data_IF_524577554562
#
_entry.id   IF_524577554562
#
_cell.length_a   1.000
_cell.length_b   1.000
_cell.length_c   1.000
_cell.angle_alpha   90.00
_cell.angle_beta   90.00
_cell.angle_gamma   90.00
#
_symmetry.space_group_name_H-M   'P 1'
#
loop_
_entity.id
_entity.type
_entity.pdbx_description
1 polymer ?
#
# COMPACT_ATOMS: atom_id res chain seq x y z
N UNK A 1 3.57 -14.15 -7.82
CA UNK A 1 2.52 -12.97 -7.63
C UNK A 1 1.23 -13.18 -8.46
N UNK A 2 0.03 -12.83 -7.92
CA UNK A 2 -1.02 -13.14 -8.75
C UNK A 2 -1.74 -14.27 -8.12
N UNK A 3 -1.31 -14.56 -7.14
CA UNK A 3 -1.92 -14.91 -5.72
C UNK A 3 -2.41 -14.57 -4.61
N UNK A 4 -3.92 -14.91 -4.03
CA UNK A 4 -4.85 -14.17 -2.92
C UNK A 4 -4.07 -15.39 -1.73
N UNK A 5 -3.29 -14.64 -0.70
CA UNK A 5 -3.13 -15.33 0.70
C UNK A 5 -3.74 -14.51 1.57
N UNK A 6 -4.09 -15.43 2.66
CA UNK A 6 -4.92 -14.82 4.00
C UNK A 6 -3.89 -15.31 4.82
N UNK A 7 -3.98 -14.17 5.69
CA UNK A 7 -3.14 -14.11 6.74
C UNK A 7 -4.03 -14.23 7.98
N UNK A 8 -3.71 -15.33 9.26
CA UNK A 8 -3.90 -15.05 10.11
C UNK A 8 -3.21 -14.50 11.63
N UNK A 9 -3.69 -13.93 12.71
CA UNK A 9 -3.22 -13.55 14.02
C UNK A 9 -2.23 -14.40 14.00
N UNK A 10 -0.57 -13.83 13.58
CA UNK A 10 0.63 -14.58 14.54
C UNK A 10 1.66 -14.82 12.50
N UNK A 11 0.87 -15.10 11.69
CA UNK A 11 1.14 -15.53 10.21
C UNK A 11 2.51 -14.45 9.30
N UNK A 12 3.44 -14.84 8.54
CA UNK A 12 4.33 -14.24 8.00
C UNK A 12 3.82 -14.30 6.55
N UNK A 13 3.60 -13.50 6.65
CA UNK A 13 3.38 -13.03 4.51
C UNK A 13 4.64 -12.64 4.09
N UNK A 14 5.09 -13.42 3.27
CA UNK A 14 6.44 -12.49 2.27
C UNK A 14 6.66 -11.81 1.02
N UNK A 15 6.50 -10.87 0.94
CA UNK A 15 6.30 -9.71 -0.03
C UNK A 15 8.09 -9.79 -0.78
N UNK A 16 8.09 -10.82 -1.71
CA UNK A 16 9.26 -10.66 -2.74
C UNK A 16 10.17 -9.87 -3.27
N UNK A 17 11.28 -9.35 -3.43
CA UNK A 17 11.31 -8.29 -4.41
C UNK A 17 10.93 -8.68 -6.05
N UNK A 18 10.62 -7.72 -6.64
CA UNK A 18 10.37 -7.48 -8.42
C UNK A 18 9.07 -8.19 -8.63
N UNK A 19 8.25 -8.33 -7.50
CA UNK A 19 7.03 -8.50 -7.65
C UNK A 19 5.62 -7.62 -7.01
N UNK A 20 5.15 -7.22 -7.84
CA UNK A 20 4.01 -6.66 -7.91
C UNK A 20 2.90 -7.35 -6.55
N UNK A 21 2.84 -6.94 -5.38
CA UNK A 21 1.86 -7.36 -4.84
C UNK A 21 1.00 -5.77 -3.16
N UNK A 22 -0.02 -6.40 -2.94
CA UNK A 22 -0.68 -5.20 -2.27
C UNK A 22 -1.45 -6.03 -0.75
N UNK A 23 -1.78 -5.19 -0.25
CA UNK A 23 -2.66 -6.24 0.55
C UNK A 23 -3.91 -5.50 1.38
N UNK A 24 -4.79 -6.08 1.61
CA UNK A 24 -6.33 -5.18 2.61
C UNK A 24 -6.66 -6.14 3.89
N UNK A 25 -7.16 -5.45 4.49
CA UNK A 25 -7.72 -5.76 5.62
C UNK A 25 -9.03 -6.67 4.92
N UNK A 26 -9.01 -7.97 5.08
CA UNK A 26 -10.01 -9.08 4.41
C UNK A 26 -11.31 -9.10 5.46
N UNK A 27 -11.05 -8.89 6.91
CA UNK A 27 -12.27 -9.08 7.90
C UNK A 27 -12.87 -7.36 7.98
N UNK A 28 -13.93 -7.38 9.16
CA UNK A 28 -14.62 -5.98 9.56
C UNK A 28 -14.33 -5.75 11.05
N UNK A 29 -12.67 -6.08 11.44
CA UNK A 29 -12.48 -5.53 12.80
C UNK A 29 -11.24 -4.55 12.22
N UNK A 30 -10.86 -4.17 13.15
CA UNK A 30 -9.42 -3.19 12.87
C UNK A 30 -8.18 -4.09 12.49
N UNK A 31 -7.57 -4.59 11.96
CA UNK A 31 -6.67 -5.42 11.58
C UNK A 31 -5.01 -4.39 12.21
N UNK A 32 -4.31 -4.74 12.88
CA UNK A 32 -2.90 -4.61 13.04
C UNK A 32 -1.51 -5.50 12.25
N UNK A 33 -0.94 -5.28 11.64
CA UNK A 33 0.19 -5.56 11.45
C UNK A 33 1.58 -4.85 11.39
N UNK A 34 2.64 -5.75 11.56
CA UNK A 34 4.11 -5.46 11.64
C UNK A 34 4.74 -5.57 9.92
N UNK A 35 4.87 -4.33 9.52
CA UNK A 35 5.51 -4.55 8.38
C UNK A 35 7.34 -4.55 8.42
N UNK A 36 7.60 -5.30 8.21
CA UNK A 36 9.28 -5.24 7.70
C UNK A 36 9.89 -5.05 7.00
N UNK A 37 10.53 -3.97 6.56
CA UNK A 37 11.44 -3.63 5.13
C UNK A 37 12.49 -3.34 4.89
N UNK A 38 13.18 -4.20 4.19
CA UNK A 38 15.05 -4.63 3.92
C UNK A 38 15.20 -4.21 2.94
N UNK A 39 16.68 -3.15 2.56
CA UNK A 39 17.22 -2.75 3.82
C UNK A 39 16.56 -1.51 4.40
N UNK A 40 16.95 -1.13 5.72
CA UNK A 40 16.31 0.41 6.15
C UNK A 40 16.69 1.53 5.69
N UNK A 41 15.69 2.79 5.85
CA UNK A 41 15.76 3.71 5.25
C UNK A 41 13.63 4.17 4.44
N UNK A 42 13.38 2.65 4.33
CA UNK A 42 12.14 3.17 3.42
C UNK A 42 11.10 3.65 4.32
N UNK A 43 11.27 3.25 5.63
CA UNK A 43 10.66 4.47 6.92
C UNK A 43 10.09 5.56 6.73
N UNK A 44 11.12 6.50 6.01
CA UNK A 44 10.92 7.88 5.50
C UNK A 44 9.96 8.23 4.28
N UNK A 45 9.79 7.10 3.92
CA UNK A 45 8.81 7.26 2.67
C UNK A 45 7.50 7.49 3.33
N UNK A 46 7.28 6.87 4.58
CA UNK A 46 5.62 6.82 5.05
C UNK A 46 5.84 8.46 5.74
N UNK A 47 7.08 8.87 6.69
CA UNK A 47 7.09 10.25 6.89
C UNK A 47 6.68 11.12 6.09
N UNK A 48 7.51 10.97 4.90
CA UNK A 48 7.13 11.92 4.10
C UNK A 48 5.63 11.98 3.11
N UNK A 49 4.92 10.84 3.12
CA UNK A 49 4.15 10.66 2.63
C UNK A 49 3.00 11.33 3.44
N UNK A 50 3.18 10.89 4.64
CA UNK A 50 1.92 11.60 5.63
C UNK A 50 1.94 12.96 6.04
N UNK A 51 3.31 12.99 5.80
CA UNK A 51 3.37 14.82 6.07
C UNK A 51 2.98 16.01 4.99
N UNK A 52 2.38 14.94 3.58
CA UNK A 52 2.18 15.78 2.42
C UNK A 52 0.72 15.38 2.12
N UNK A 53 0.18 14.28 3.01
CA UNK A 53 -0.83 14.36 2.99
C UNK A 53 -1.51 14.87 4.21
N UNK A 54 -1.11 15.19 5.39
CA UNK A 54 -1.50 15.79 5.73
C UNK A 54 -1.42 17.72 6.12
N UNK A 55 -1.03 17.81 4.87
CA UNK A 55 -1.08 19.22 4.28
C UNK A 55 -1.85 19.21 3.20
N UNK A 56 -2.53 18.34 2.67
CA UNK A 56 -3.29 18.57 1.33
C UNK A 56 -2.42 18.43 -0.01
N UNK A 57 -1.07 18.05 0.30
CA UNK A 57 -0.51 18.20 -0.90
C UNK A 57 0.04 17.03 -1.58
N UNK A 58 -0.57 15.93 -0.98
CA UNK A 58 0.07 14.32 -1.48
C UNK A 58 -1.35 14.40 -3.15
N UNK A 59 -0.54 14.00 -4.35
CA UNK A 59 -1.29 13.94 -5.15
C UNK A 59 -0.57 12.44 -5.59
N UNK A 60 -1.59 11.98 -6.58
CA UNK A 60 -1.06 10.57 -7.25
C UNK A 60 0.16 10.40 -7.87
N UNK A 61 0.59 11.78 -9.00
CA UNK A 61 1.68 12.07 -9.42
C UNK A 61 3.47 12.27 -8.52
N UNK A 62 2.85 12.80 -7.19
CA UNK A 62 3.62 13.13 -6.11
C UNK A 62 4.18 11.57 -5.42
N UNK A 63 2.90 11.07 -5.21
CA UNK A 63 3.36 9.78 -4.15
C UNK A 63 4.04 8.97 -5.06
N UNK A 64 4.18 8.72 -6.61
CA UNK A 64 4.74 7.90 -7.64
C UNK A 64 5.97 8.28 -7.30
N UNK A 65 6.26 9.43 -7.74
CA UNK A 65 7.81 10.29 -7.93
C UNK A 65 8.60 10.10 -6.57
N UNK A 66 7.66 9.81 -5.35
CA UNK A 66 8.25 9.95 -3.55
C UNK A 66 8.83 8.57 -4.17
N UNK A 67 8.03 7.33 -4.31
CA UNK A 67 8.34 6.28 -3.94
C UNK A 67 9.64 5.81 -5.02
N UNK A 68 9.73 6.19 -6.34
CA UNK A 68 10.66 6.01 -6.91
C UNK A 68 12.20 6.84 -6.18
N UNK A 69 12.46 7.98 -5.42
CA UNK A 69 13.28 8.11 -4.50
C UNK A 69 14.01 6.89 -3.43
N UNK A 70 12.72 5.93 -3.53
CA UNK A 70 13.27 5.15 -2.83
C UNK A 70 13.00 3.55 -3.19
N UNK A 71 13.46 3.42 -4.58
CA UNK A 71 13.47 2.73 -5.13
C UNK A 71 12.16 1.47 -5.32
N UNK A 72 11.19 2.28 -5.37
CA UNK A 72 9.54 1.61 -5.03
C UNK A 72 8.94 1.69 -6.82
N UNK A 73 8.16 1.24 -7.11
CA UNK A 73 7.21 1.31 -8.36
C UNK A 73 5.93 1.77 -7.66
N UNK A 74 4.90 2.35 -8.25
CA UNK A 74 3.46 2.25 -7.50
C UNK A 74 2.39 2.40 -8.82
N UNK A 75 1.84 1.29 -9.03
CA UNK A 75 1.08 1.29 -10.18
C UNK A 75 -0.30 1.58 -9.52
N UNK A 76 -0.50 3.00 -9.68
CA UNK A 76 -2.13 3.62 -8.73
C UNK A 76 -3.54 3.17 -9.74
N UNK A 77 -2.79 3.10 -10.96
CA UNK A 77 -3.81 2.86 -12.19
C UNK A 77 -4.46 1.37 -11.86
N UNK A 78 -4.04 0.26 -11.28
CA UNK A 78 -4.06 -0.68 -10.99
C UNK A 78 -5.33 -0.98 -9.86
N UNK A 79 -5.50 -0.04 -8.82
CA UNK A 79 -6.24 0.45 -7.66
C UNK A 79 -8.31 0.23 -7.97
N UNK A 80 -8.71 0.71 -9.34
CA UNK A 80 -9.99 0.84 -9.39
C UNK A 80 -10.48 -0.81 -9.24
N UNK A 81 -9.53 -1.25 -10.16
CA UNK A 81 -9.38 -2.69 -10.53
C UNK A 81 -9.40 -3.24 -9.16
N UNK A 82 -8.45 -3.59 -8.54
CA UNK A 82 -8.45 -4.41 -7.57
C UNK A 82 -9.76 -4.29 -6.18
N UNK A 83 -9.71 -2.24 -6.78
CA UNK A 83 -11.38 -2.33 -5.10
C UNK A 83 -12.65 -2.97 -5.68
N UNK A 84 -12.61 -3.20 -7.37
CA UNK A 84 -13.72 -3.33 -7.87
C UNK A 84 -13.83 -5.11 -7.58
N UNK A 85 -12.87 -5.62 -8.17
CA UNK A 85 -12.85 -6.89 -8.07
C UNK A 85 -12.68 -8.02 -6.43
N UNK A 86 -12.74 -6.67 -6.03
CA UNK A 86 -12.67 -7.63 -4.38
C UNK A 86 -13.42 -7.10 -3.35
N UNK A 87 -14.65 -5.58 -3.40
CA UNK A 87 -15.51 -5.01 -3.58
C UNK A 87 -14.75 -4.57 -2.49
N UNK A 88 -13.65 -3.67 -2.40
CA UNK A 88 -13.16 -3.13 -1.30
C UNK A 88 -13.26 -1.63 -0.99
N UNK A 89 -12.79 -0.75 -0.14
CA UNK A 89 -13.67 0.91 0.36
C UNK A 89 -12.09 1.44 -0.42
N UNK A 90 -11.82 2.31 -1.27
CA UNK A 90 -10.67 2.90 -1.04
C UNK A 90 -10.59 4.66 -0.43
N UNK A 91 -10.25 4.93 0.84
CA UNK A 91 -10.10 6.09 1.10
C UNK A 91 -9.71 6.70 0.78
N UNK A 92 -8.51 6.69 -0.49
CA UNK A 92 -8.39 7.63 -0.99
C UNK A 92 -9.05 8.11 -2.51
N UNK A 93 -10.06 7.11 -2.84
CA UNK A 93 -10.83 7.67 -3.77
C UNK A 93 -11.64 8.28 -3.75
N UNK A 94 -12.37 8.80 -5.11
CA UNK A 94 -13.60 9.92 -5.11
C UNK A 94 -14.34 9.53 -4.27
N UNK A 95 -14.60 10.21 -3.24
CA UNK A 95 -16.32 9.67 -2.89
C UNK A 95 -17.49 9.73 -3.36
N UNK A 96 -17.87 9.01 -4.03
CA UNK A 96 -19.34 9.30 -4.32
C UNK A 96 -20.42 9.65 -3.53
#
# INVERSE_FOLDING_TARGET
GGEIVYGEVGDLIFKPRGQWHTFWNAGDVPARILEIISPAGFEKFFDKVTDLAGRGELDPARMVALAAEYGTEVDLNSVPGLVKAHGLTFAMGPQE
#
